data_IF_577242855104
#
_entry.id   IF_577242855104
#
_cell.length_a   1.000
_cell.length_b   1.000
_cell.length_c   1.000
_cell.angle_alpha   90.00
_cell.angle_beta   90.00
_cell.angle_gamma   90.00
#
_symmetry.space_group_name_H-M   'P 1'
#
loop_
_entity.id
_entity.type
_entity.pdbx_description
1 polymer ?
#
# COMPACT_ATOMS: atom_id res chain seq x y z
N UNK A 1 -20.36 39.12 -16.54
CA UNK A 1 -20.06 37.62 -16.00
C UNK A 1 -18.34 38.52 -15.11
N UNK A 2 -18.72 38.26 -13.95
CA UNK A 2 -18.75 37.33 -12.57
C UNK A 2 -18.87 38.11 -11.66
N UNK A 3 -20.59 38.38 -10.80
CA UNK A 3 -21.12 39.12 -9.45
C UNK A 3 -21.29 37.52 -9.03
N UNK A 4 -21.59 36.66 -9.11
CA UNK A 4 -21.56 35.08 -8.41
C UNK A 4 -20.26 34.90 -7.43
N UNK A 5 -19.23 35.16 -8.56
CA UNK A 5 -18.19 34.45 -7.91
C UNK A 5 -17.96 35.46 -6.28
N UNK A 6 -17.98 37.11 -6.10
CA UNK A 6 -17.87 36.95 -5.07
C UNK A 6 -18.55 37.19 -4.05
N UNK A 7 -19.83 36.59 -3.87
CA UNK A 7 -20.97 36.37 -2.81
C UNK A 7 -20.01 34.78 -2.01
N UNK A 8 -19.62 33.88 -3.35
CA UNK A 8 -18.99 32.57 -2.53
C UNK A 8 -18.07 33.05 -1.56
N UNK A 9 -17.19 34.26 -2.32
CA UNK A 9 -15.95 34.47 -1.57
C UNK A 9 -16.34 34.64 -0.09
N UNK A 10 -17.23 35.65 0.19
CA UNK A 10 -17.71 36.34 0.71
C UNK A 10 -18.27 35.68 1.99
N UNK A 11 -18.89 34.38 1.84
CA UNK A 11 -19.80 33.82 2.98
C UNK A 11 -18.34 32.49 3.34
N UNK A 12 -17.06 33.11 3.13
CA UNK A 12 -16.43 32.19 4.36
C UNK A 12 -15.99 33.56 5.46
N UNK A 13 -17.72 33.02 6.30
CA UNK A 13 -17.20 33.77 7.44
C UNK A 13 -16.02 32.70 8.33
N UNK A 14 -15.43 33.52 8.91
CA UNK A 14 -14.07 33.45 9.98
C UNK A 14 -15.01 33.15 10.92
N UNK A 15 -14.85 32.07 11.70
CA UNK A 15 -14.37 31.07 12.70
C UNK A 15 -14.27 30.40 13.00
N UNK A 16 -12.72 30.33 13.61
CA UNK A 16 -12.02 29.56 14.05
C UNK A 16 -10.40 30.34 14.09
N UNK A 17 -10.05 31.55 14.86
CA UNK A 17 -8.74 31.73 15.36
C UNK A 17 -7.76 30.69 14.76
N UNK A 18 -6.64 31.34 14.53
CA UNK A 18 -5.79 30.43 13.96
C UNK A 18 -4.85 29.13 14.88
N UNK A 19 -5.10 28.31 13.90
CA UNK A 19 -4.34 27.51 14.14
C UNK A 19 -3.64 26.97 13.27
N UNK A 20 -2.34 26.98 12.77
CA UNK A 20 -1.33 26.22 11.73
C UNK A 20 -2.26 24.63 11.39
N UNK A 21 -2.41 24.77 10.45
CA UNK A 21 -2.20 22.97 10.03
C UNK A 21 -1.80 22.11 10.94
N UNK A 22 -2.15 22.04 12.30
CA UNK A 22 -1.01 20.90 12.88
C UNK A 22 -1.15 19.53 12.14
N UNK A 23 0.38 19.46 11.59
CA UNK A 23 0.91 18.07 11.08
C UNK A 23 0.78 17.00 11.92
N UNK A 24 0.29 16.74 12.77
CA UNK A 24 0.50 16.02 13.49
C UNK A 24 -0.30 14.48 13.44
N UNK A 25 -1.60 15.01 12.94
CA UNK A 25 -2.36 13.37 12.45
C UNK A 25 -3.60 13.71 11.65
N UNK A 26 -2.66 13.11 10.24
CA UNK A 26 -3.60 12.97 8.99
C UNK A 26 -5.02 11.80 9.68
N UNK A 27 -6.13 12.37 10.01
CA UNK A 27 -7.53 11.71 9.64
C UNK A 27 -8.49 10.86 9.20
N UNK A 28 -7.93 10.40 8.38
CA UNK A 28 -8.57 9.55 7.25
C UNK A 28 -9.92 8.86 7.81
N UNK A 29 -10.99 9.58 7.11
CA UNK A 29 -12.19 9.17 7.62
C UNK A 29 -12.95 8.28 6.90
N UNK A 30 -13.17 7.14 7.16
CA UNK A 30 -13.73 6.55 6.01
C UNK A 30 -15.43 6.08 6.91
N UNK A 31 -15.90 6.38 6.79
CA UNK A 31 -17.75 6.82 7.48
C UNK A 31 -17.65 6.99 8.80
N UNK A 32 -17.64 6.22 9.31
CA UNK A 32 -17.82 6.29 10.76
C UNK A 32 -16.41 5.91 11.77
N UNK A 33 -15.53 5.42 11.05
CA UNK A 33 -13.98 4.91 11.24
C UNK A 33 -13.11 6.07 10.84
N UNK A 34 -12.86 7.17 12.12
CA UNK A 34 -11.46 7.46 11.86
C UNK A 34 -10.51 7.00 11.94
N UNK A 35 -9.52 6.96 11.40
CA UNK A 35 -8.58 6.01 11.17
C UNK A 35 -6.94 7.03 11.30
N UNK A 36 -6.26 7.26 12.74
CA UNK A 36 -5.98 8.60 12.44
C UNK A 36 -4.39 7.64 11.89
N UNK A 37 -3.97 8.14 11.05
CA UNK A 37 -2.18 7.88 10.60
C UNK A 37 -1.27 8.82 11.46
N UNK A 38 -0.99 8.36 12.01
CA UNK A 38 0.55 8.82 12.77
C UNK A 38 1.64 7.77 12.37
N UNK A 39 3.00 8.75 12.36
CA UNK A 39 3.94 8.48 11.70
C UNK A 39 4.65 7.13 12.38
N UNK A 40 4.49 6.95 13.86
CA UNK A 40 4.58 5.59 14.41
C UNK A 40 3.91 4.36 13.32
N UNK A 41 2.52 4.34 12.90
CA UNK A 41 1.84 3.62 12.05
C UNK A 41 2.36 3.35 11.09
N UNK A 42 3.06 4.49 10.36
CA UNK A 42 3.30 4.55 8.83
C UNK A 42 4.58 3.57 8.87
N UNK A 43 5.27 3.89 9.84
CA UNK A 43 6.16 2.56 10.11
C UNK A 43 6.12 1.65 10.01
N UNK A 44 5.03 1.32 11.12
CA UNK A 44 5.14 -0.03 11.40
C UNK A 44 4.56 -0.62 10.18
N UNK A 45 3.33 -0.09 9.24
CA UNK A 45 2.97 -0.57 8.05
C UNK A 45 4.02 -0.91 6.76
N UNK A 46 5.25 -0.11 7.31
CA UNK A 46 6.36 0.47 6.07
C UNK A 46 6.76 -0.97 6.76
N UNK A 47 7.28 -1.25 7.46
CA UNK A 47 7.79 -2.61 8.07
C UNK A 47 7.37 -4.00 7.88
N UNK A 48 5.67 -4.08 7.69
CA UNK A 48 4.90 -4.83 7.37
C UNK A 48 5.13 -5.41 5.97
N UNK A 49 5.06 -3.75 4.86
CA UNK A 49 5.00 -4.21 3.65
C UNK A 49 6.40 -5.05 3.69
N UNK A 50 7.73 -4.24 3.75
CA UNK A 50 8.87 -5.13 3.61
C UNK A 50 9.07 -6.71 4.02
N UNK A 51 8.46 -6.94 4.98
CA UNK A 51 8.75 -8.28 5.38
C UNK A 51 7.65 -8.89 4.68
N UNK A 52 6.69 -8.62 4.12
CA UNK A 52 5.75 -9.89 3.14
C UNK A 52 6.24 -9.78 1.24
N UNK A 53 6.92 -8.88 1.16
CA UNK A 53 8.05 -8.45 -0.03
C UNK A 53 8.98 -8.95 -0.08
N UNK A 54 9.73 -9.21 0.94
CA UNK A 54 10.78 -10.68 0.75
C UNK A 54 10.25 -11.96 0.98
N UNK A 55 8.98 -11.98 1.64
CA UNK A 55 8.23 -13.82 1.55
C UNK A 55 7.57 -14.09 0.42
N UNK A 56 7.48 -12.78 -0.29
CA UNK A 56 6.63 -13.00 -1.70
C UNK A 56 8.04 -13.15 -2.65
N UNK A 57 8.92 -12.19 -2.47
CA UNK A 57 10.14 -12.97 -3.14
C UNK A 57 10.54 -14.11 -2.93
N UNK A 58 10.88 -14.55 -1.88
CA UNK A 58 11.43 -16.41 -1.87
C UNK A 58 10.27 -17.36 -2.20
N UNK A 59 9.09 -16.95 -2.13
CA UNK A 59 8.46 -17.66 -2.49
C UNK A 59 8.66 -18.28 -4.09
N UNK A 60 8.57 -16.80 -5.05
CA UNK A 60 8.67 -16.78 -5.90
C UNK A 60 10.15 -17.29 -6.47
N UNK A 61 10.91 -17.48 -6.28
CA UNK A 61 12.43 -18.29 -6.15
C UNK A 61 12.56 -19.44 -6.46
N UNK A 62 11.43 -19.93 -4.87
CA UNK A 62 10.76 -21.14 -4.65
C UNK A 62 10.20 -21.73 -5.64
N UNK A 63 9.23 -21.47 -5.88
CA UNK A 63 8.28 -21.80 -7.16
C UNK A 63 8.92 -21.98 -8.64
N UNK A 64 10.23 -21.00 -8.96
CA UNK A 64 10.85 -21.33 -10.13
C UNK A 64 11.55 -21.96 -10.03
N UNK A 65 12.44 -22.57 -8.51
CA UNK A 65 13.07 -23.83 -8.62
C UNK A 65 12.92 -25.42 -8.88
N UNK A 66 11.65 -25.23 -8.83
CA UNK A 66 10.89 -26.55 -9.23
C UNK A 66 10.82 -27.17 -10.68
N UNK A 67 11.78 -27.93 -10.89
CA UNK A 67 11.81 -28.12 -12.51
C UNK A 67 10.49 -28.81 -13.16
N UNK A 68 10.14 -28.53 -14.70
CA UNK A 68 8.82 -28.71 -15.13
C UNK A 68 9.14 -30.45 -15.06
N UNK A 69 10.67 -30.89 -15.33
CA UNK A 69 10.74 -32.70 -15.91
C UNK A 69 10.00 -33.05 -14.20
N UNK A 70 10.06 -32.56 -13.20
CA UNK A 70 8.96 -33.25 -12.09
C UNK A 70 7.54 -33.42 -12.11
N UNK A 71 7.25 -33.75 -13.30
CA UNK A 71 5.91 -33.51 -13.73
C UNK A 71 5.96 -34.45 -14.99
N UNK A 72 6.77 -34.91 -15.50
CA UNK A 72 6.87 -35.36 -17.13
C UNK A 72 6.30 -37.18 -16.95
N UNK A 73 5.76 -37.21 -15.95
CA UNK A 73 5.33 -38.55 -15.86
C UNK A 73 3.57 -38.36 -15.24
N UNK A 74 3.28 -37.23 -15.45
CA UNK A 74 1.52 -36.60 -14.80
C UNK A 74 1.30 -36.88 -16.37
N UNK A 75 -0.28 -37.23 -16.13
CA UNK A 75 -1.09 -36.77 -17.68
C UNK A 75 -1.00 -35.44 -17.75
N UNK A 76 -1.35 -35.45 -19.08
CA UNK A 76 -1.00 -34.10 -20.16
C UNK A 76 -2.10 -33.14 -19.99
N UNK A 77 -2.85 -33.19 -19.30
CA UNK A 77 -3.89 -32.24 -18.79
C UNK A 77 -3.64 -32.13 -17.20
N UNK A 78 -3.20 -32.90 -16.66
CA UNK A 78 -2.32 -32.37 -15.26
C UNK A 78 -0.85 -31.43 -15.19
N UNK A 79 -0.13 -31.91 -16.21
CA UNK A 79 1.14 -31.13 -16.58
C UNK A 79 0.53 -29.54 -17.20
N UNK A 80 -0.32 -29.08 -18.32
CA UNK A 80 -0.65 -27.80 -18.65
C UNK A 80 -1.42 -27.49 -17.54
N UNK A 81 -2.13 -27.80 -16.37
CA UNK A 81 -2.63 -27.44 -15.34
C UNK A 81 -1.24 -26.73 -14.38
N UNK A 82 -1.02 -27.68 -14.04
CA UNK A 82 0.25 -27.24 -13.30
C UNK A 82 1.28 -25.89 -13.75
N UNK A 83 1.55 -26.24 -14.95
CA UNK A 83 2.34 -25.34 -16.04
C UNK A 83 1.76 -23.66 -15.62
N UNK A 84 0.62 -24.18 -15.70
CA UNK A 84 -0.63 -22.54 -15.69
C UNK A 84 -0.50 -21.97 -14.09
N UNK A 85 -0.83 -22.89 -13.46
CA UNK A 85 -0.56 -22.62 -12.01
C UNK A 85 0.94 -22.39 -11.79
N UNK A 86 1.65 -22.72 -12.10
CA UNK A 86 3.06 -22.00 -12.00
C UNK A 86 3.32 -20.74 -12.57
N UNK A 87 2.93 -20.60 -13.47
CA UNK A 87 2.81 -19.17 -14.42
C UNK A 87 2.09 -18.04 -13.61
N UNK A 88 0.93 -18.63 -13.24
CA UNK A 88 -0.16 -17.70 -12.17
C UNK A 88 0.55 -17.43 -10.95
N UNK A 89 1.14 -18.27 -9.97
CA UNK A 89 1.94 -17.96 -9.09
C UNK A 89 3.01 -16.91 -8.67
N UNK A 90 3.46 -17.53 -9.57
CA UNK A 90 4.99 -16.70 -10.46
C UNK A 90 4.40 -14.71 -10.36
N UNK A 91 3.46 -14.78 -11.56
CA UNK A 91 2.57 -13.74 -11.63
C UNK A 91 2.26 -12.90 -10.22
N UNK A 92 1.85 -13.58 -9.48
CA UNK A 92 0.91 -13.23 -8.23
C UNK A 92 1.92 -12.80 -7.38
N UNK A 93 3.02 -14.01 -7.10
CA UNK A 93 3.83 -13.38 -6.17
C UNK A 93 5.31 -12.04 -6.66
N UNK A 94 5.20 -12.30 -7.60
CA UNK A 94 6.41 -10.92 -8.40
C UNK A 94 5.34 -9.74 -7.77
N UNK A 95 3.95 -9.75 -8.53
CA UNK A 95 3.12 -8.43 -8.56
C UNK A 95 2.73 -7.72 -7.02
N UNK A 96 2.79 -9.05 -6.28
CA UNK A 96 2.73 -8.26 -4.99
C UNK A 96 4.20 -8.26 -4.36
N UNK A 97 5.27 -8.91 -5.02
CA UNK A 97 6.47 -8.16 -4.35
C UNK A 97 6.40 -6.66 -5.03
N UNK A 98 6.32 -6.21 -6.33
CA UNK A 98 6.09 -4.64 -6.76
C UNK A 98 5.31 -3.96 -5.33
N UNK A 99 4.18 -4.60 -5.23
CA UNK A 99 3.49 -3.86 -4.97
C UNK A 99 3.46 -2.95 -3.17
N UNK A 100 4.24 -4.34 -3.01
CA UNK A 100 4.85 -3.96 -1.58
C UNK A 100 6.06 -3.13 -1.34
N UNK A 101 6.70 -3.25 -2.24
CA UNK A 101 7.98 -2.30 -2.27
C UNK A 101 7.43 -0.90 -2.59
N UNK A 102 6.26 -0.81 -3.42
CA UNK A 102 5.72 0.55 -3.58
C UNK A 102 4.99 1.26 -2.40
N UNK A 103 4.25 -0.01 -1.82
CA UNK A 103 4.24 0.48 -0.61
C UNK A 103 4.84 0.54 0.86
N UNK A 104 5.95 -0.24 0.95
CA UNK A 104 6.94 0.63 2.07
C UNK A 104 7.62 1.61 1.80
N UNK A 105 7.50 1.82 0.39
CA UNK A 105 8.43 3.49 0.04
C UNK A 105 7.01 4.52 0.02
N UNK A 106 6.12 4.21 -0.13
CA UNK A 106 5.62 5.46 0.19
C UNK A 106 5.30 5.60 1.91
N UNK A 107 4.68 4.80 2.34
CA UNK A 107 4.38 4.61 3.84
C UNK A 107 5.92 5.43 4.61
N UNK A 108 6.83 5.15 4.07
CA UNK A 108 8.00 5.33 4.91
C UNK A 108 8.06 7.37 4.04
N UNK A 109 7.70 7.05 3.13
CA UNK A 109 7.85 9.10 2.67
C UNK A 109 6.00 9.49 3.72
N UNK A 110 5.37 9.08 3.94
CA UNK A 110 3.87 9.41 4.48
C UNK A 110 4.45 9.32 6.11
N UNK A 111 5.72 8.52 6.70
CA UNK A 111 5.71 8.57 7.68
C UNK A 111 6.94 10.02 8.19
N UNK A 112 8.11 9.80 7.30
CA UNK A 112 8.58 11.12 7.03
C UNK A 112 7.83 12.90 7.37
N UNK A 113 6.88 12.70 6.47
CA UNK A 113 6.08 14.00 6.47
C UNK A 113 4.88 14.12 7.34
N UNK A 114 4.84 13.08 8.44
CA UNK A 114 3.90 13.18 9.78
C UNK A 114 5.27 13.42 10.68
N UNK A 115 4.47 14.94 11.20
CA UNK A 115 5.29 15.22 12.35
C UNK A 115 5.26 14.24 13.44
N UNK A 116 6.30 13.84 14.63
CA UNK A 116 6.31 12.87 15.35
C UNK A 116 5.27 13.54 16.63
N UNK A 117 4.57 12.97 17.08
CA UNK A 117 3.45 13.29 18.00
C UNK A 117 4.26 13.69 19.23
N UNK A 118 4.80 14.78 19.27
CA UNK A 118 5.40 15.33 20.69
C UNK A 118 4.83 14.46 21.83
N UNK A 119 5.43 13.83 22.96
CA UNK A 119 4.90 13.15 24.16
C UNK A 119 4.70 14.33 24.95
#
# INVERSE_FOLDING_TARGET
MITSGKLLAESQVSTATGEEPKLEARMLKFGDLQVELTSEKSYIGAAIGFIFGIISWQLSQGIQSIPESSLQYANDNALLLAKSLRGALLAMCYASTVLSAFTTVGLVFLGGQLKPKEE
#
